data_IF_107444637983
#
_entry.id   IF_107444637983
#
_cell.length_a   1.000
_cell.length_b   1.000
_cell.length_c   1.000
_cell.angle_alpha   90.00
_cell.angle_beta   90.00
_cell.angle_gamma   90.00
#
_symmetry.space_group_name_H-M   'P 1'
#
loop_
_entity.id
_entity.type
_entity.pdbx_description
1 polymer ?
#
# COMPACT_ATOMS: atom_id res chain seq x y z
N UNK A 1 29.31 2.86 23.04
CA UNK A 1 30.30 3.74 22.31
C UNK A 1 29.52 4.77 22.78
N UNK A 2 30.50 6.12 23.01
CA UNK A 2 30.12 7.43 23.44
C UNK A 2 30.76 8.42 22.60
N UNK A 3 29.69 8.97 21.68
CA UNK A 3 29.59 9.49 20.81
C UNK A 3 29.25 11.36 21.51
N UNK A 4 30.70 12.02 21.68
CA UNK A 4 29.81 13.12 22.64
C UNK A 4 29.47 14.06 21.94
N UNK A 5 30.33 14.68 20.69
CA UNK A 5 29.59 15.65 19.74
C UNK A 5 28.89 15.70 18.92
N UNK A 6 28.26 14.29 18.44
CA UNK A 6 27.26 14.29 18.25
C UNK A 6 25.88 14.63 19.07
N UNK A 7 25.84 13.88 19.77
CA UNK A 7 25.03 14.15 21.24
C UNK A 7 24.60 15.31 22.16
N UNK A 8 26.15 16.18 21.88
CA UNK A 8 26.15 17.26 22.11
C UNK A 8 25.47 18.38 21.04
N UNK A 9 25.47 18.26 19.72
CA UNK A 9 25.08 18.54 18.68
C UNK A 9 23.24 18.64 18.87
N UNK A 10 22.70 17.00 19.02
CA UNK A 10 21.43 16.43 19.03
C UNK A 10 20.84 17.50 20.04
N UNK A 11 21.81 17.79 21.50
CA UNK A 11 21.04 18.47 22.44
C UNK A 11 20.93 20.13 22.54
N UNK A 12 21.70 20.66 21.32
CA UNK A 12 21.83 21.81 21.02
C UNK A 12 20.93 21.85 20.13
N UNK A 13 20.57 21.48 19.31
CA UNK A 13 19.51 21.87 18.28
C UNK A 13 18.21 21.04 18.81
N UNK A 14 17.72 20.37 19.81
CA UNK A 14 16.16 19.70 19.96
C UNK A 14 15.65 20.15 20.87
N UNK A 15 14.49 20.97 20.79
CA UNK A 15 13.75 21.91 21.61
C UNK A 15 13.00 21.49 22.95
N UNK A 16 12.87 20.03 23.05
CA UNK A 16 12.52 18.76 24.00
C UNK A 16 13.51 18.07 24.28
N UNK A 17 13.77 18.20 25.43
CA UNK A 17 14.93 16.95 26.46
C UNK A 17 14.43 15.72 25.93
N UNK A 18 12.94 15.39 26.55
CA UNK A 18 12.44 13.93 26.27
C UNK A 18 12.90 13.48 24.96
N UNK A 19 11.93 14.19 23.99
CA UNK A 19 12.78 13.58 22.87
C UNK A 19 13.91 13.25 22.17
N UNK A 20 15.15 14.39 22.75
CA UNK A 20 16.41 14.16 22.93
C UNK A 20 17.09 13.29 23.14
N UNK A 21 16.92 12.30 24.05
CA UNK A 21 17.82 11.02 24.71
C UNK A 21 17.43 9.89 23.58
N UNK A 22 16.14 10.20 23.00
CA UNK A 22 15.90 8.89 21.96
C UNK A 22 16.17 9.50 20.56
N UNK A 23 16.04 10.52 20.16
CA UNK A 23 17.32 10.82 18.78
C UNK A 23 19.04 10.51 18.89
N UNK A 24 19.21 10.57 19.92
CA UNK A 24 20.68 10.20 20.39
C UNK A 24 20.83 8.66 20.32
N UNK A 25 19.38 7.99 21.01
CA UNK A 25 19.33 6.49 20.89
C UNK A 25 19.55 6.03 19.25
N UNK A 26 18.53 6.36 18.67
CA UNK A 26 18.09 6.40 17.16
C UNK A 26 19.21 6.36 16.70
N UNK A 27 20.12 7.68 16.28
CA UNK A 27 21.55 7.76 15.84
C UNK A 27 22.61 6.43 15.86
N UNK A 28 23.03 6.47 17.01
CA UNK A 28 23.70 5.65 17.84
C UNK A 28 23.49 4.45 17.48
N UNK A 29 22.35 3.82 17.34
CA UNK A 29 21.78 2.43 16.46
C UNK A 29 21.80 2.77 15.15
N UNK A 30 21.46 3.49 14.12
CA UNK A 30 22.01 3.92 12.96
C UNK A 30 23.04 3.37 12.52
N UNK A 31 24.17 4.46 13.55
CA UNK A 31 25.67 3.98 12.96
C UNK A 31 26.13 2.58 13.59
N UNK A 32 25.68 2.05 14.71
CA UNK A 32 26.21 0.55 14.93
C UNK A 32 25.49 -0.71 14.03
N UNK A 33 24.85 -0.34 13.14
CA UNK A 33 24.10 -0.94 12.31
C UNK A 33 24.57 -0.64 10.74
N UNK A 34 25.32 -0.03 10.66
CA UNK A 34 26.21 0.50 9.74
C UNK A 34 25.35 1.25 8.39
N UNK A 35 24.61 2.21 8.69
CA UNK A 35 23.95 2.78 8.14
C UNK A 35 24.16 4.34 7.75
N UNK A 36 24.93 4.65 7.22
CA UNK A 36 26.23 5.51 7.32
C UNK A 36 26.52 5.51 5.67
N UNK A 37 27.01 7.12 5.21
CA UNK A 37 27.55 6.85 3.54
C UNK A 37 28.67 6.40 3.64
N UNK A 38 28.24 5.70 1.71
CA UNK A 38 29.63 4.99 1.40
C UNK A 38 29.46 3.53 1.36
N UNK A 39 28.34 3.16 2.30
CA UNK A 39 27.51 1.80 2.68
C UNK A 39 26.64 1.49 1.81
N UNK A 40 26.32 0.56 0.79
CA UNK A 40 24.70 0.51 0.56
C UNK A 40 23.83 0.32 1.46
N UNK A 41 23.84 0.72 2.40
CA UNK A 41 23.05 0.27 3.65
C UNK A 41 22.20 1.48 3.79
N UNK A 42 20.95 1.44 3.59
CA UNK A 42 20.07 2.43 3.99
C UNK A 42 18.55 1.41 4.22
N UNK A 43 17.75 1.78 5.64
CA UNK A 43 16.70 1.38 5.76
C UNK A 43 15.81 2.71 5.29
N UNK A 44 14.25 1.95 5.07
CA UNK A 44 13.09 2.63 5.37
C UNK A 44 12.28 3.05 6.83
N UNK A 45 11.61 3.90 6.82
CA UNK A 45 10.89 4.40 8.40
C UNK A 45 10.78 2.79 9.01
N UNK A 46 9.91 2.45 8.25
CA UNK A 46 8.98 1.00 8.86
C UNK A 46 10.24 -0.12 9.63
N UNK A 47 11.17 -0.22 8.18
CA UNK A 47 12.00 -1.17 9.02
C UNK A 47 13.38 -0.82 9.90
N UNK A 48 13.39 0.59 10.44
CA UNK A 48 13.43 1.49 11.59
C UNK A 48 12.63 1.32 12.80
N UNK A 49 11.51 1.28 12.32
CA UNK A 49 10.20 1.39 13.63
C UNK A 49 10.29 -0.43 13.95
N UNK A 50 10.61 -1.69 13.03
CA UNK A 50 10.76 -2.58 13.17
C UNK A 50 12.09 -2.98 14.89
N UNK A 51 13.07 -2.63 14.03
CA UNK A 51 14.24 -2.70 14.39
C UNK A 51 13.94 -1.67 15.94
N UNK A 52 13.80 -0.72 16.23
CA UNK A 52 14.29 0.55 17.38
C UNK A 52 13.02 0.79 18.20
N UNK A 53 11.67 0.96 17.67
CA UNK A 53 10.59 1.35 18.62
C UNK A 53 10.66 0.60 19.70
N UNK A 54 10.93 -0.46 20.28
CA UNK A 54 10.93 -1.27 21.08
C UNK A 54 11.87 -0.61 22.41
N UNK A 55 13.10 0.42 21.81
CA UNK A 55 13.94 0.83 22.37
C UNK A 55 13.78 2.65 22.62
N UNK A 56 13.01 3.03 22.04
CA UNK A 56 12.70 4.30 22.40
C UNK A 56 11.55 4.68 23.18
N UNK A 57 11.40 6.01 23.73
CA UNK A 57 9.90 6.29 24.47
C UNK A 57 9.40 6.62 23.93
N UNK A 58 9.81 7.76 22.08
CA UNK A 58 9.36 8.43 21.13
C UNK A 58 9.47 7.74 19.62
N UNK A 59 8.23 8.06 18.97
CA UNK A 59 7.93 7.33 17.80
C UNK A 59 9.33 7.76 16.85
N UNK A 60 9.94 6.42 16.07
CA UNK A 60 11.38 6.86 15.14
C UNK A 60 10.82 7.80 13.99
N UNK A 61 9.96 7.92 13.82
CA UNK A 61 9.26 9.43 12.75
C UNK A 61 9.62 10.76 13.55
N UNK A 62 9.59 10.38 14.82
CA UNK A 62 9.76 12.00 15.27
C UNK A 62 11.08 11.89 15.34
N UNK A 63 11.76 11.21 16.13
CA UNK A 63 12.84 10.99 15.78
C UNK A 63 14.04 11.47 14.94
N UNK A 64 13.83 10.45 13.33
CA UNK A 64 14.46 10.84 12.19
C UNK A 64 13.99 12.45 11.63
N UNK A 65 12.71 12.94 12.14
CA UNK A 65 12.34 14.32 11.68
C UNK A 65 13.30 15.12 12.71
N UNK A 66 13.48 15.24 13.48
CA UNK A 66 14.82 16.12 14.30
C UNK A 66 16.37 15.86 13.93
N UNK A 67 16.57 14.70 13.53
CA UNK A 67 17.44 14.23 13.09
C UNK A 67 18.05 15.10 11.57
N UNK A 68 16.51 14.85 11.08
CA UNK A 68 16.67 15.27 9.39
C UNK A 68 16.68 16.90 9.45
N UNK A 69 16.52 17.47 10.38
CA UNK A 69 16.44 18.95 10.61
C UNK A 69 17.46 18.96 11.11
N UNK A 70 18.29 18.84 11.84
CA UNK A 70 19.57 19.20 11.98
C UNK A 70 20.75 18.40 10.90
N UNK A 71 19.98 17.78 9.54
CA UNK A 71 21.27 17.48 8.88
C UNK A 71 22.23 16.05 9.77
N UNK A 72 21.63 15.41 10.05
CA UNK A 72 22.44 14.72 10.60
C UNK A 72 22.11 13.37 9.94
N UNK A 73 20.70 13.22 9.10
CA UNK A 73 20.35 11.56 8.25
C UNK A 73 20.21 12.37 6.84
N UNK A 74 20.35 11.83 5.95
CA UNK A 74 20.28 11.60 4.51
C UNK A 74 19.02 10.97 4.57
N UNK A 75 17.75 11.42 3.63
CA UNK A 75 16.64 10.78 2.94
C UNK A 75 16.43 11.26 1.48
N UNK A 76 16.09 10.00 1.13
CA UNK A 76 15.44 9.71 -0.83
C UNK A 76 15.09 8.81 -0.76
N UNK A 77 14.35 8.94 -1.73
CA UNK A 77 13.64 7.36 -2.78
C UNK A 77 14.52 6.81 -3.13
N UNK A 78 14.59 5.45 -3.28
CA UNK A 78 15.44 4.35 -4.12
C UNK A 78 14.79 3.93 -5.28
N UNK A 79 15.12 4.22 -6.49
CA UNK A 79 13.67 4.38 -7.36
C UNK A 79 12.22 5.18 -8.14
N UNK A 80 11.60 4.78 -8.11
CA UNK A 80 10.69 5.66 -8.88
C UNK A 80 9.52 6.13 -7.56
N UNK A 81 9.31 7.64 -7.48
CA UNK A 81 8.61 7.76 -6.91
C UNK A 81 7.16 7.11 -5.90
N UNK A 82 6.52 6.71 -6.91
CA UNK A 82 5.40 5.66 -6.65
C UNK A 82 5.42 4.04 -7.34
N UNK A 83 5.77 2.92 -6.41
CA UNK A 83 4.99 1.62 -6.67
C UNK A 83 3.85 1.65 -7.81
N UNK A 84 3.71 0.69 -8.04
CA UNK A 84 2.48 0.31 -8.42
C UNK A 84 2.69 -1.56 -8.00
N UNK A 85 1.50 -1.45 -7.48
CA UNK A 85 1.87 -2.68 -6.25
C UNK A 85 0.67 -4.16 -7.19
N UNK A 86 0.84 -4.54 -7.59
CA UNK A 86 0.03 -6.15 -7.95
C UNK A 86 -0.38 -6.85 -6.75
N UNK A 87 -1.70 -6.30 -5.93
CA UNK A 87 -2.06 -7.41 -5.23
C UNK A 87 -2.04 -8.83 -5.07
N UNK A 88 -2.54 -9.36 -6.33
CA UNK A 88 -2.46 -10.98 -6.33
C UNK A 88 -1.82 -11.65 -6.97
N UNK A 89 -0.38 -10.53 -7.35
CA UNK A 89 0.66 -11.31 -7.26
C UNK A 89 1.95 -11.00 -6.18
N UNK A 90 1.57 -10.18 -5.59
CA UNK A 90 2.41 -9.59 -4.32
C UNK A 90 3.92 -8.71 -4.59
N UNK A 91 3.71 -8.49 -6.14
CA UNK A 91 4.62 -8.06 -7.14
C UNK A 91 4.55 -6.46 -7.34
N UNK A 92 6.20 -5.66 -7.74
CA UNK A 92 6.16 -4.65 -7.99
C UNK A 92 5.78 -4.41 -9.87
N UNK A 93 5.19 -3.94 -10.18
CA UNK A 93 5.02 -4.13 -11.71
C UNK A 93 5.65 -2.71 -12.41
N UNK A 94 6.20 -2.00 -11.51
CA UNK A 94 6.76 -0.46 -12.35
C UNK A 94 7.45 -0.40 -13.52
N UNK A 95 7.01 0.09 -14.43
CA UNK A 95 7.61 -0.53 -16.24
C UNK A 95 6.81 -1.74 -17.41
N UNK A 96 6.05 -2.54 -16.49
CA UNK A 96 5.45 -3.43 -16.84
C UNK A 96 4.19 -2.11 -17.77
N UNK A 97 3.24 -3.46 -18.95
CA UNK A 97 2.12 -2.66 -19.50
C UNK A 97 0.71 -3.10 -18.28
N UNK A 98 0.82 -1.58 -17.89
CA UNK A 98 -0.30 -1.21 -16.60
C UNK A 98 -1.58 -1.81 -17.20
N UNK A 99 -1.77 -0.89 -18.68
CA UNK A 99 -2.92 -0.95 -19.19
C UNK A 99 -3.67 -2.51 -19.59
N UNK A 100 -2.39 -3.55 -19.80
CA UNK A 100 -2.74 -4.86 -19.79
C UNK A 100 -3.02 -5.76 -18.77
N UNK A 101 -1.97 -5.18 -17.27
CA UNK A 101 -2.63 -5.68 -16.60
C UNK A 101 -3.96 -5.63 -15.87
N UNK A 102 -4.50 -4.32 -16.32
CA UNK A 102 -5.63 -3.97 -15.18
C UNK A 102 -7.04 -4.30 -16.16
N UNK A 103 -6.75 -4.59 -17.52
CA UNK A 103 -7.76 -5.08 -18.24
C UNK A 103 -7.36 -6.54 -18.06
N UNK A 104 -6.02 -7.25 -17.62
CA UNK A 104 -6.91 -8.59 -17.06
C UNK A 104 -7.48 -8.67 -15.53
N UNK A 105 -7.05 -8.09 -14.86
CA UNK A 105 -8.05 -8.40 -13.73
C UNK A 105 -9.31 -8.01 -13.77
N UNK A 106 -9.78 -6.68 -14.83
CA UNK A 106 -11.48 -6.72 -15.08
C UNK A 106 -12.29 -7.68 -15.88
N UNK A 107 -11.15 -8.26 -16.24
CA UNK A 107 -11.76 -9.02 -17.29
C UNK A 107 -12.05 -10.68 -16.16
N UNK A 108 -11.18 -10.65 -15.41
CA UNK A 108 -11.35 -11.64 -13.85
C UNK A 108 -12.88 -11.47 -12.97
N UNK A 109 -12.49 -10.38 -12.88
CA UNK A 109 -13.89 -9.78 -12.06
C UNK A 109 -14.97 -9.99 -13.11
N UNK A 110 -15.22 -9.53 -14.18
CA UNK A 110 -16.12 -10.43 -15.18
C UNK A 110 -16.37 -11.91 -15.71
N UNK A 111 -15.73 -12.33 -15.44
CA UNK A 111 -15.55 -13.75 -15.51
C UNK A 111 -16.41 -14.81 -14.27
N UNK A 112 -16.22 -13.71 -13.21
CA UNK A 112 -16.65 -13.89 -11.85
C UNK A 112 -17.79 -14.00 -11.75
N UNK A 113 -18.44 -12.26 -11.87
CA UNK A 113 -19.86 -12.17 -12.44
C UNK A 113 -20.34 -13.09 -12.63
N UNK A 114 -19.88 -13.40 -14.37
CA UNK A 114 -20.53 -13.79 -15.12
C UNK A 114 -20.72 -15.83 -14.66
N UNK A 115 -19.73 -16.39 -13.87
CA UNK A 115 -20.36 -17.62 -13.20
C UNK A 115 -21.14 -17.69 -12.12
N UNK A 116 -21.53 -16.34 -11.46
CA UNK A 116 -22.42 -16.42 -10.63
C UNK A 116 -23.76 -15.93 -10.78
N UNK A 117 -23.68 -15.35 -12.21
CA UNK A 117 -25.31 -15.40 -12.58
C UNK A 117 -25.92 -16.63 -13.25
N UNK A 118 -27.39 -16.72 -12.57
CA UNK A 118 -28.16 -17.63 -12.42
C UNK A 118 -27.95 -18.26 -14.18
N UNK A 119 -27.98 -19.43 -14.32
CA UNK A 119 -28.01 -20.07 -15.62
C UNK A 119 -29.44 -20.05 -16.17
N UNK A 120 -29.91 -19.56 -17.48
CA UNK A 120 -31.21 -19.75 -17.88
C UNK A 120 -31.32 -21.20 -18.20
N UNK A 121 -30.16 -21.91 -18.61
CA UNK A 121 -30.14 -23.89 -18.68
C UNK A 121 -30.00 -25.01 -17.23
N UNK A 122 -31.69 -24.48 -16.41
CA UNK A 122 -31.89 -24.93 -15.77
C UNK A 122 -33.17 -25.91 -16.38
N UNK A 123 -33.03 -26.70 -17.03
CA UNK A 123 -34.04 -27.74 -17.58
C UNK A 123 -34.41 -28.72 -16.14
N UNK A 124 -35.17 -27.79 -15.67
CA UNK A 124 -35.94 -28.56 -14.34
C UNK A 124 -37.46 -27.88 -14.54
N UNK A 125 -38.58 -28.70 -14.85
CA UNK A 125 -40.15 -28.59 -15.42
C UNK A 125 -40.26 -27.89 -14.20
N UNK A 126 -40.43 -26.61 -14.21
CA UNK A 126 -41.47 -26.04 -13.50
C UNK A 126 -41.50 -24.60 -14.45
N UNK A 127 -42.95 -24.61 -14.81
CA UNK A 127 -43.17 -23.52 -15.66
C UNK A 127 -43.68 -22.26 -14.52
N UNK A 128 -42.90 -21.54 -14.04
CA UNK A 128 -43.50 -20.20 -12.94
C UNK A 128 -43.53 -19.48 -13.81
N UNK A 129 -45.23 -19.41 -13.78
CA UNK A 129 -45.54 -18.03 -14.80
C UNK A 129 -45.61 -17.19 -13.58
N UNK A 130 -44.87 -16.46 -13.41
CA UNK A 130 -44.66 -15.21 -13.34
C UNK A 130 -42.79 -14.70 -13.31
N UNK A 131 -43.49 -13.82 -14.38
CA UNK A 131 -41.67 -12.98 -14.91
C UNK A 131 -40.98 -12.29 -13.03
N UNK A 132 -40.45 -12.94 -12.24
CA UNK A 132 -39.71 -12.48 -11.29
C UNK A 132 -38.97 -13.85 -11.07
N UNK A 133 -37.37 -13.65 -11.06
CA UNK A 133 -36.74 -14.16 -10.53
C UNK A 133 -36.68 -14.40 -8.68
N UNK A 134 -36.59 -15.78 -7.86
CA UNK A 134 -36.62 -15.81 -6.74
C UNK A 134 -35.63 -14.52 -6.15
N UNK A 135 -36.12 -13.40 -5.31
CA UNK A 135 -36.27 -12.11 -4.92
C UNK A 135 -34.72 -12.08 -4.19
N UNK A 136 -34.56 -12.89 -3.68
CA UNK A 136 -33.87 -13.24 -2.41
C UNK A 136 -32.64 -13.79 -2.25
N UNK A 137 -31.94 -14.17 -3.41
CA UNK A 137 -30.50 -14.36 -3.62
C UNK A 137 -29.53 -13.45 -4.60
N UNK A 138 -29.04 -12.11 -3.72
CA UNK A 138 -27.93 -11.70 -3.89
C UNK A 138 -27.10 -12.41 -4.38
N UNK A 139 -26.57 -11.79 -6.16
CA UNK A 139 -25.59 -12.08 -6.96
C UNK A 139 -24.47 -11.02 -6.83
N UNK A 140 -23.26 -11.20 -7.55
CA UNK A 140 -22.42 -10.49 -7.49
C UNK A 140 -22.25 -9.20 -8.59
N UNK A 141 -23.17 -8.85 -9.76
CA UNK A 141 -23.59 -8.34 -10.69
C UNK A 141 -24.34 -7.50 -10.04
N UNK A 142 -25.36 -7.99 -8.76
CA UNK A 142 -26.63 -7.11 -8.42
C UNK A 142 -25.33 -5.76 -7.39
N UNK A 143 -24.34 -6.71 -6.73
CA UNK A 143 -23.70 -6.03 -5.66
C UNK A 143 -22.44 -4.83 -6.64
N UNK A 144 -22.52 -5.54 -7.70
CA UNK A 144 -21.48 -4.66 -8.26
C UNK A 144 -22.15 -3.39 -9.16
N UNK A 145 -23.47 -4.06 -9.65
CA UNK A 145 -24.33 -2.94 -10.00
C UNK A 145 -24.62 -1.81 -8.69
N UNK A 146 -24.81 -1.96 -7.88
CA UNK A 146 -25.24 -0.59 -6.77
C UNK A 146 -23.83 -0.16 -6.27
N UNK A 147 -22.87 -0.94 -6.24
CA UNK A 147 -21.68 0.37 -6.10
C UNK A 147 -21.23 0.54 -7.11
N UNK A 148 -21.44 0.97 -8.21
CA UNK A 148 -21.29 1.82 -9.63
C UNK A 148 -22.59 2.60 -9.95
N UNK A 149 -23.33 2.39 -9.11
CA UNK A 149 -25.23 3.03 -9.46
C UNK A 149 -25.57 3.06 -10.38
N UNK A 150 -25.16 2.10 -11.09
CA UNK A 150 -25.89 1.39 -12.63
C UNK A 150 -26.45 0.10 -12.52
N UNK A 151 -27.21 0.22 -13.93
CA UNK A 151 -28.44 -0.94 -14.04
C UNK A 151 -27.31 -2.47 -13.80
N UNK A 152 -27.89 -3.29 -13.73
CA UNK A 152 -27.09 -4.69 -13.83
C UNK A 152 -26.48 -5.14 -15.01
N UNK A 153 -27.16 -4.76 -16.02
CA UNK A 153 -27.04 -4.88 -17.57
C UNK A 153 -25.77 -3.82 -18.34
N UNK A 154 -25.44 -3.19 -17.18
CA UNK A 154 -24.49 -2.42 -17.61
C UNK A 154 -23.37 -2.43 -17.20
N UNK A 155 -23.12 -3.53 -15.87
CA UNK A 155 -22.06 -2.81 -15.11
C UNK A 155 -20.66 -3.60 -15.55
N UNK A 156 -20.49 -4.46 -17.29
CA UNK A 156 -19.40 -4.95 -18.21
C UNK A 156 -18.76 -3.68 -18.62
N UNK A 157 -19.86 -2.76 -19.11
CA UNK A 157 -19.35 -2.20 -19.66
C UNK A 157 -18.87 -0.78 -18.90
N UNK A 158 -19.30 -0.10 -17.96
CA UNK A 158 -18.68 0.62 -16.19
C UNK A 158 -17.37 0.29 -16.48
N UNK A 159 -17.33 -0.88 -16.01
CA UNK A 159 -16.25 -1.70 -15.95
C UNK A 159 -14.65 -1.59 -16.84
N UNK A 160 -15.21 -1.40 -17.87
CA UNK A 160 -14.13 -1.33 -19.19
C UNK A 160 -14.29 -0.04 -19.61
N UNK A 161 -15.13 0.77 -19.15
CA UNK A 161 -15.35 2.29 -19.44
C UNK A 161 -13.94 3.18 -19.15
N UNK A 162 -13.41 3.80 -19.66
CA UNK A 162 -12.47 5.00 -19.04
C UNK A 162 -11.35 4.59 -19.20
N UNK A 163 -10.43 5.46 -18.79
CA UNK A 163 -8.80 5.52 -18.97
C UNK A 163 -8.39 4.70 -18.04
N UNK A 164 -7.03 4.19 -18.13
CA UNK A 164 -6.14 3.07 -17.31
C UNK A 164 -6.35 3.38 -15.68
N UNK A 165 -6.45 4.71 -15.49
CA UNK A 165 -6.66 5.41 -14.21
C UNK A 165 -7.87 5.08 -13.24
N UNK A 166 -8.82 5.69 -14.52
CA UNK A 166 -10.61 5.05 -14.15
C UNK A 166 -10.46 3.83 -14.05
N UNK A 167 -10.50 2.65 -14.60
CA UNK A 167 -10.33 1.74 -14.61
C UNK A 167 -9.68 1.15 -13.05
N UNK A 168 -8.58 1.20 -12.58
CA UNK A 168 -8.23 0.58 -11.89
C UNK A 168 -9.10 1.36 -10.41
N UNK A 169 -9.63 2.67 -10.65
CA UNK A 169 -10.72 3.26 -9.33
C UNK A 169 -11.74 2.27 -9.06
N UNK A 170 -11.94 1.77 -10.59
CA UNK A 170 -13.36 0.74 -10.89
C UNK A 170 -12.75 -0.36 -10.45
N UNK A 171 -11.91 -1.24 -10.55
CA UNK A 171 -11.60 -2.33 -10.12
C UNK A 171 -11.32 -2.33 -8.63
N UNK A 172 -11.10 -1.32 -7.92
CA UNK A 172 -10.81 -1.03 -6.64
C UNK A 172 -12.18 -0.96 -5.91
N UNK A 173 -13.33 -0.63 -6.59
CA UNK A 173 -14.54 -0.33 -6.22
C UNK A 173 -15.20 -1.66 -6.10
N UNK A 174 -14.70 -2.26 -7.37
CA UNK A 174 -15.20 -3.71 -7.34
C UNK A 174 -14.89 -5.14 -6.55
N UNK A 175 -13.83 -4.78 -6.27
CA UNK A 175 -13.00 -6.18 -5.63
C UNK A 175 -13.86 -5.05 -3.96
N UNK A 176 -13.49 -4.26 -3.33
CA UNK A 176 -14.02 -3.55 -2.29
C UNK A 176 -15.25 -3.97 -2.26
N UNK A 177 -16.49 -3.51 -3.01
CA UNK A 177 -17.72 -4.19 -3.30
C UNK A 177 -17.73 -5.22 -2.41
N UNK A 178 -17.16 -6.31 -3.19
CA UNK A 178 -17.27 -7.74 -3.01
C UNK A 178 -16.88 -8.42 -1.90
N UNK A 179 -15.55 -8.28 -1.23
CA UNK A 179 -15.16 -8.05 -0.16
C UNK A 179 -15.81 -7.81 1.05
N UNK A 180 -16.63 -6.74 0.80
CA UNK A 180 -17.75 -6.37 1.87
C UNK A 180 -18.72 -7.13 1.65
N UNK A 181 -19.41 -7.44 0.79
CA UNK A 181 -21.11 -8.11 0.88
C UNK A 181 -20.66 -9.03 0.90
N UNK A 182 -20.84 -9.73 2.59
CA UNK A 182 -20.89 -11.09 3.09
C UNK A 182 -22.08 -12.11 2.16
N UNK A 183 -23.32 -11.39 1.46
CA UNK A 183 -24.10 -12.16 1.12
C UNK A 183 -23.33 -12.82 -0.39
N UNK A 184 -22.24 -12.32 -0.63
CA UNK A 184 -21.66 -12.73 -2.28
C UNK A 184 -20.24 -13.54 -1.91
N UNK A 185 -19.68 -14.69 -2.88
CA UNK A 185 -18.48 -15.43 -2.18
C UNK A 185 -17.69 -15.04 -3.45
N UNK A 186 -16.51 -14.48 -3.62
CA UNK A 186 -15.48 -14.13 -3.94
C UNK A 186 -14.79 -15.66 -4.83
N UNK A 187 -15.13 -16.14 -6.13
CA UNK A 187 -14.92 -17.81 -6.16
C UNK A 187 -13.41 -17.85 -7.40
N UNK A 188 -12.96 -16.16 -7.61
CA UNK A 188 -11.58 -16.42 -8.32
C UNK A 188 -10.82 -15.53 -8.17
N UNK A 189 -9.77 -15.68 -8.07
CA UNK A 189 -8.22 -14.40 -7.68
C UNK A 189 -8.21 -13.74 -8.92
N UNK A 190 -8.72 -12.17 -8.71
CA UNK A 190 -8.49 -11.33 -8.70
C UNK A 190 -8.10 -10.00 -7.91
N UNK A 191 -7.27 -9.04 -7.91
CA UNK A 191 -7.13 -8.37 -6.68
C UNK A 191 -6.84 -6.92 -6.88
N UNK A 192 -6.72 -6.26 -6.19
CA UNK A 192 -6.45 -4.43 -6.81
C UNK A 192 -5.25 -3.97 -7.43
N UNK A 193 -5.16 -3.15 -7.62
CA UNK A 193 -3.64 -2.62 -8.92
C UNK A 193 -3.76 -1.07 -7.53
N UNK A 194 -2.76 -1.06 -6.87
CA UNK A 194 -2.31 0.26 -5.82
C UNK A 194 -1.37 0.88 -6.39
N UNK A 195 -1.64 1.77 -6.29
CA UNK A 195 -0.53 2.94 -6.73
C UNK A 195 0.04 3.37 -4.80
N UNK A 196 1.28 2.86 -4.53
CA UNK A 196 2.28 3.30 -3.06
C UNK A 196 2.55 4.59 -3.13
N UNK A 197 3.27 5.49 -2.40
CA UNK A 197 4.48 6.15 -2.25
C UNK A 197 5.95 4.92 -1.77
N UNK A 198 6.60 5.21 -3.17
CA UNK A 198 8.24 4.72 -2.66
C UNK A 198 8.42 5.38 -1.45
N UNK A 199 8.78 4.59 -0.17
CA UNK A 199 9.56 5.01 0.98
C UNK A 199 10.34 5.54 1.10
N UNK A 200 10.99 6.35 1.74
CA UNK A 200 12.07 7.64 1.81
C UNK A 200 13.09 6.27 2.25
N UNK A 201 14.32 6.21 1.77
CA UNK A 201 15.48 5.67 2.82
C UNK A 201 16.41 6.70 3.41
N UNK A 202 16.74 6.16 4.68
CA UNK A 202 17.11 6.94 5.59
C UNK A 202 18.84 6.03 5.67
N UNK A 203 19.41 7.16 5.88
CA UNK A 203 21.50 6.91 6.61
C UNK A 203 21.71 7.83 7.64
N UNK A 204 22.53 7.71 8.03
CA UNK A 204 23.51 8.82 8.67
C UNK A 204 24.43 9.82 7.82
N UNK A 205 23.92 11.36 8.04
CA UNK A 205 24.78 12.02 6.67
C UNK A 205 25.95 12.13 7.25
N UNK A 206 27.04 12.10 6.08
CA UNK A 206 28.56 12.55 6.32
C UNK A 206 29.01 13.39 7.48
N UNK A 207 27.85 14.70 7.96
CA UNK A 207 28.23 15.52 8.97
C UNK A 207 27.98 14.72 10.27
N UNK A 208 26.74 13.80 10.45
CA UNK A 208 26.91 13.07 11.39
C UNK A 208 28.11 12.10 11.28
N UNK A 209 28.53 11.15 10.90
CA UNK A 209 29.86 10.58 10.51
C UNK A 209 31.31 11.68 11.12
N UNK A 210 30.63 12.99 10.73
CA UNK A 210 31.91 13.76 11.53
C UNK A 210 32.14 14.16 12.24
N UNK A 211 30.80 14.09 13.42
CA UNK A 211 30.54 14.59 14.54
C UNK A 211 30.90 13.11 15.18
N UNK A 212 30.56 11.98 14.78
CA UNK A 212 31.42 10.46 15.44
C UNK A 212 32.62 10.65 15.29
N UNK A 213 33.41 11.17 14.60
CA UNK A 213 34.38 10.82 14.72
C UNK A 213 35.69 11.29 15.29
N UNK A 214 35.21 12.36 15.55
CA UNK A 214 35.71 13.93 16.26
C UNK A 214 36.16 13.57 17.83
#
# INVERSE_FOLDING_TARGET
MIIPDLAEEIRDGTPNADSTEDVIKLSRCMYRDGLVPDTDASRTRSALEDLFDGYLDHNVSTCLRHLHDLDLVNRWVEGPETLIIHDRRDEIVNGEDLERLVVEEIERVIADMQADDPSDDSDDTAAVADGGRPDDTRVLRDTLADAFEVDPEDVEDELRSGDVLDRIDKLGTAVTAIDFDSAVEKDREYDDIRFIRNPYQYELSERAMNLINA
#
